data_IF_573695637547
#
_entry.id   IF_573695637547
#
_cell.length_a   1.000
_cell.length_b   1.000
_cell.length_c   1.000
_cell.angle_alpha   90.00
_cell.angle_beta   90.00
_cell.angle_gamma   90.00
#
_symmetry.space_group_name_H-M   'P 1'
#
loop_
_entity.id
_entity.type
_entity.pdbx_description
1 polymer ?
#
# COMPACT_ATOMS: atom_id res chain seq x y z
N UNK A 1 22.19 2.55 7.88
CA UNK A 1 21.44 2.64 8.63
C UNK A 1 20.94 1.39 8.14
N UNK A 2 20.69 0.43 9.25
CA UNK A 2 20.79 -0.82 10.00
C UNK A 2 19.46 -1.46 9.29
N UNK A 3 20.09 -3.07 8.75
CA UNK A 3 19.08 -3.55 7.61
C UNK A 3 17.47 -4.24 9.16
N UNK A 4 17.61 -4.21 10.01
CA UNK A 4 16.79 -4.33 11.21
C UNK A 4 15.83 -3.42 11.23
N UNK A 5 16.27 -2.37 11.34
CA UNK A 5 15.55 -0.72 11.91
C UNK A 5 14.36 -0.68 10.64
N UNK A 6 15.12 -0.95 9.50
CA UNK A 6 14.46 -1.09 8.18
C UNK A 6 12.83 -2.05 8.50
N UNK A 7 13.45 -3.14 9.00
CA UNK A 7 12.00 -4.02 9.22
C UNK A 7 10.89 -3.83 9.77
N UNK A 8 11.12 -3.26 10.95
CA UNK A 8 10.82 -2.75 11.90
C UNK A 8 9.68 -1.38 11.98
N UNK A 9 10.06 -0.46 10.48
CA UNK A 9 9.14 0.13 9.87
C UNK A 9 7.84 0.01 9.84
N UNK A 10 7.01 -0.60 9.60
CA UNK A 10 5.55 -0.76 8.88
C UNK A 10 4.79 -1.18 10.52
N UNK A 11 5.65 -1.95 11.53
CA UNK A 11 5.19 -2.10 12.86
C UNK A 11 5.37 -0.87 13.95
N UNK A 12 6.01 0.22 13.30
CA UNK A 12 5.94 1.65 14.49
C UNK A 12 4.67 2.54 13.68
N UNK A 13 4.24 2.61 12.46
CA UNK A 13 3.41 3.18 11.99
C UNK A 13 2.28 2.58 12.16
N UNK A 14 2.05 1.55 12.30
CA UNK A 14 0.83 0.66 13.21
C UNK A 14 0.71 1.34 14.22
N UNK A 15 1.74 1.31 15.01
CA UNK A 15 1.42 1.27 16.78
C UNK A 15 1.27 3.21 17.13
N UNK A 16 2.10 4.02 15.70
CA UNK A 16 1.68 5.62 15.92
C UNK A 16 0.06 5.83 15.47
N UNK A 17 -0.35 5.16 14.41
CA UNK A 17 -1.94 5.33 14.13
C UNK A 17 -2.47 4.60 15.15
N UNK A 18 -2.14 3.71 15.97
CA UNK A 18 -2.88 2.98 16.89
C UNK A 18 -2.96 3.99 18.31
N UNK A 19 -1.82 4.60 18.33
CA UNK A 19 -1.43 5.72 20.06
C UNK A 19 -2.53 7.20 19.40
N UNK A 20 -1.86 7.70 18.31
CA UNK A 20 -2.56 8.90 17.95
C UNK A 20 -4.13 8.94 17.98
N UNK A 21 -4.62 7.63 17.27
CA UNK A 21 -5.70 7.50 17.07
C UNK A 21 -6.73 7.32 18.47
N UNK A 22 -6.02 6.85 19.36
CA UNK A 22 -6.13 6.61 21.20
C UNK A 22 -6.65 7.76 21.61
N UNK A 23 -5.48 8.42 21.80
CA UNK A 23 -4.93 9.85 22.04
C UNK A 23 -6.36 10.63 21.64
N UNK A 24 -6.32 10.87 20.01
CA UNK A 24 -6.99 11.52 19.63
C UNK A 24 -9.10 11.50 20.22
N UNK A 25 -9.18 10.26 20.39
CA UNK A 25 -10.39 9.66 20.75
C UNK A 25 -10.43 9.94 22.75
N UNK A 26 -9.38 10.08 22.69
CA UNK A 26 -9.35 10.26 24.84
C UNK A 26 -9.78 11.91 25.23
N UNK A 27 -9.25 12.45 23.55
CA UNK A 27 -9.62 14.21 24.53
C UNK A 27 -11.07 14.22 24.22
N UNK A 28 -11.77 14.56 24.96
CA UNK A 28 -13.31 14.81 24.92
C UNK A 28 -13.23 16.66 24.52
N UNK A 29 -13.53 16.35 23.11
CA UNK A 29 -13.27 17.63 22.47
C UNK A 29 -14.91 17.32 21.23
N UNK A 30 -15.79 18.47 20.97
CA UNK A 30 -16.94 18.13 19.68
C UNK A 30 -15.95 18.04 18.62
N UNK A 31 -16.47 16.86 17.78
CA UNK A 31 -15.81 16.41 16.34
C UNK A 31 -15.74 17.78 15.34
N UNK A 32 -15.21 17.75 14.11
CA UNK A 32 -14.61 18.79 13.91
C UNK A 32 -15.81 18.77 12.34
N UNK A 33 -17.17 19.62 12.41
CA UNK A 33 -17.87 19.75 11.65
C UNK A 33 -17.88 19.65 10.34
N UNK A 34 -18.29 18.39 9.24
CA UNK A 34 -18.13 18.14 7.88
C UNK A 34 -18.67 19.62 6.94
N UNK A 35 -17.97 19.50 6.09
CA UNK A 35 -18.22 20.71 4.76
C UNK A 35 -19.88 20.52 4.31
N UNK A 36 -20.59 21.49 4.26
CA UNK A 36 -21.96 20.76 3.43
C UNK A 36 -21.82 20.74 2.26
N UNK A 37 -20.46 20.88 1.44
CA UNK A 37 -20.17 20.76 0.15
C UNK A 37 -19.29 19.39 0.13
N UNK A 38 -18.83 18.32 1.09
CA UNK A 38 -18.34 17.13 1.57
C UNK A 38 -17.96 16.44 0.09
N UNK A 39 -19.17 15.87 -0.50
CA UNK A 39 -19.00 15.16 -2.43
C UNK A 39 -17.96 15.73 -2.84
N UNK A 40 -18.28 16.68 -3.44
CA UNK A 40 -17.91 17.54 -4.12
C UNK A 40 -16.52 18.06 -3.71
N UNK A 41 -15.31 17.61 -2.95
CA UNK A 41 -14.22 18.11 -2.10
C UNK A 41 -13.77 16.57 -2.39
N UNK A 42 -14.50 15.67 -1.33
CA UNK A 42 -14.28 14.26 -1.52
C UNK A 42 -13.69 13.67 -2.96
N UNK A 43 -14.82 13.94 -4.19
CA UNK A 43 -14.44 13.62 -5.52
C UNK A 43 -12.80 14.35 -5.86
N UNK A 44 -13.04 15.62 -5.70
CA UNK A 44 -12.17 16.19 -5.88
C UNK A 44 -10.77 15.68 -5.78
N UNK A 45 -10.55 15.23 -4.38
CA UNK A 45 -9.48 15.19 -4.05
C UNK A 45 -8.97 13.69 -4.13
N UNK A 46 -9.99 13.11 -3.97
CA UNK A 46 -9.94 11.40 -5.08
C UNK A 46 -9.41 11.52 -6.23
N UNK A 47 -10.03 11.88 -7.00
CA UNK A 47 -9.25 12.65 -8.59
C UNK A 47 -8.17 12.87 -8.41
N UNK A 48 -7.53 13.18 -7.44
CA UNK A 48 -5.88 14.26 -7.11
C UNK A 48 -5.39 12.86 -7.01
N UNK A 49 -5.68 12.64 -5.88
CA UNK A 49 -4.47 11.37 -5.31
C UNK A 49 -4.54 10.10 -6.12
N UNK A 50 -5.97 9.75 -6.60
CA UNK A 50 -5.64 8.71 -8.14
C UNK A 50 -4.68 8.97 -9.25
N UNK A 51 -4.97 10.31 -9.73
CA UNK A 51 -3.41 10.49 -10.70
C UNK A 51 -2.33 10.46 -10.08
N UNK A 52 -2.12 11.21 -9.17
CA UNK A 52 -1.10 11.29 -7.79
C UNK A 52 -0.41 9.57 -8.05
N UNK A 53 -1.60 8.55 -7.32
CA UNK A 53 -1.17 7.19 -7.16
C UNK A 53 -0.98 6.40 -8.52
N UNK A 54 -1.24 6.87 -9.77
CA UNK A 54 -1.28 6.52 -11.11
C UNK A 54 0.32 6.92 -11.59
N UNK A 55 1.01 8.44 -11.04
CA UNK A 55 2.11 8.54 -11.17
C UNK A 55 3.22 7.98 -10.58
N UNK A 56 2.90 7.30 -8.92
CA UNK A 56 3.77 6.72 -8.43
C UNK A 56 3.76 5.08 -8.56
N UNK A 57 2.88 5.36 -8.89
CA UNK A 57 2.88 3.65 -9.46
C UNK A 57 3.55 3.12 -10.45
N UNK A 58 3.93 4.25 -11.10
CA UNK A 58 4.42 4.07 -12.87
C UNK A 58 6.14 4.08 -12.44
N UNK A 59 6.21 5.42 -11.47
CA UNK A 59 7.63 5.12 -10.54
C UNK A 59 8.14 4.33 -9.70
N UNK A 60 7.60 3.81 -9.25
CA UNK A 60 7.51 2.55 -8.50
C UNK A 60 8.12 1.51 -9.87
N UNK A 61 6.99 1.33 -10.62
CA UNK A 61 7.70 0.24 -11.79
C UNK A 61 8.43 0.45 -11.91
N UNK A 62 9.31 2.05 -12.75
CA UNK A 62 10.61 1.87 -13.17
C UNK A 62 11.87 1.88 -12.21
N UNK A 63 11.29 1.95 -10.77
CA UNK A 63 12.47 1.49 -9.51
C UNK A 63 12.19 0.35 -9.64
N UNK A 64 11.46 -0.81 -9.31
CA UNK A 64 11.56 -1.80 -9.59
C UNK A 64 12.51 -2.52 -10.21
N UNK A 65 12.10 -2.23 -12.16
CA UNK A 65 12.64 -2.91 -13.30
C UNK A 65 13.98 -2.86 -12.95
N UNK A 66 14.12 -1.17 -12.02
CA UNK A 66 15.77 -1.00 -12.78
C UNK A 66 16.71 -1.38 -11.40
N UNK A 67 16.06 -1.68 -10.25
CA UNK A 67 16.57 -2.05 -8.77
C UNK A 67 17.30 -3.06 -8.25
N UNK A 68 15.58 -3.90 -8.89
CA UNK A 68 15.34 -4.86 -8.12
C UNK A 68 15.27 -6.03 -8.61
N UNK A 69 14.87 -6.29 -10.17
CA UNK A 69 14.81 -7.00 -10.69
C UNK A 69 16.05 -7.63 -11.53
N UNK A 70 17.06 -7.52 -11.87
CA UNK A 70 18.58 -7.86 -12.07
C UNK A 70 18.33 -9.45 -11.08
N UNK A 71 18.54 -8.78 -9.54
CA UNK A 71 18.75 -9.99 -8.76
C UNK A 71 17.75 -11.05 -8.52
N UNK A 72 16.38 -10.71 -8.96
CA UNK A 72 15.12 -11.81 -9.15
C UNK A 72 15.42 -12.64 -9.87
N UNK A 73 15.58 -12.41 -11.37
CA UNK A 73 16.17 -12.58 -12.53
C UNK A 73 17.42 -13.67 -12.40
N UNK A 74 18.59 -13.46 -11.62
CA UNK A 74 19.44 -14.24 -11.95
C UNK A 74 19.05 -15.63 -10.95
N UNK A 75 18.33 -15.52 -9.79
CA UNK A 75 17.48 -16.32 -8.92
C UNK A 75 16.75 -17.16 -9.71
N UNK A 76 15.64 -16.67 -10.58
CA UNK A 76 14.53 -17.39 -10.99
C UNK A 76 15.10 -18.06 -12.57
N UNK A 77 16.63 -17.90 -12.97
CA UNK A 77 17.52 -18.71 -13.72
C UNK A 77 18.14 -19.70 -13.19
N UNK A 78 18.48 -19.61 -12.12
CA UNK A 78 19.10 -20.75 -11.04
C UNK A 78 17.92 -22.04 -10.65
N UNK A 79 17.17 -21.16 -10.41
CA UNK A 79 15.76 -22.59 -9.70
C UNK A 79 14.86 -22.92 -10.98
N UNK A 80 15.12 -22.69 -12.49
CA UNK A 80 14.62 -22.99 -13.65
C UNK A 80 15.92 -24.31 -14.63
N UNK A 81 17.23 -23.62 -14.18
CA UNK A 81 18.19 -24.35 -14.51
C UNK A 81 17.97 -26.06 -13.59
N UNK A 82 17.68 -25.85 -12.40
CA UNK A 82 17.94 -26.90 -11.38
C UNK A 82 16.67 -27.76 -11.57
N UNK A 83 15.61 -27.07 -12.08
CA UNK A 83 14.58 -27.98 -12.54
C UNK A 83 14.71 -28.65 -13.42
N UNK A 84 15.35 -28.06 -14.37
CA UNK A 84 15.72 -28.80 -15.73
C UNK A 84 16.53 -29.94 -15.63
N UNK A 85 17.88 -30.10 -14.81
CA UNK A 85 18.79 -30.61 -14.45
C UNK A 85 17.92 -31.92 -13.54
N UNK A 86 16.70 -31.71 -12.59
CA UNK A 86 16.07 -32.43 -12.08
C UNK A 86 14.91 -33.56 -12.98
N UNK A 87 14.64 -32.75 -13.73
CA UNK A 87 13.72 -33.83 -14.80
C UNK A 87 15.09 -34.36 -15.61
N UNK A 88 16.33 -34.23 -16.11
CA UNK A 88 16.91 -34.77 -16.74
C UNK A 88 16.97 -36.27 -15.90
N UNK A 89 17.56 -36.13 -14.92
CA UNK A 89 17.81 -37.06 -13.58
C UNK A 89 16.78 -37.82 -13.84
N UNK A 90 15.18 -37.64 -13.90
CA UNK A 90 14.44 -38.55 -13.21
C UNK A 90 14.08 -39.48 -14.93
N UNK A 91 14.33 -38.62 -15.92
CA UNK A 91 14.35 -39.30 -17.59
C UNK A 91 15.14 -40.70 -17.46
N UNK A 92 16.47 -40.69 -16.84
CA UNK A 92 17.51 -41.57 -16.94
C UNK A 92 17.85 -42.47 -15.91
N UNK A 93 16.61 -42.49 -14.95
CA UNK A 93 16.73 -43.12 -13.43
C UNK A 93 16.40 -44.81 -13.91
N UNK A 94 17.91 -45.26 -13.72
CA UNK A 94 18.20 -46.53 -13.17
C UNK A 94 18.36 -46.87 -11.51
N UNK A 95 17.54 -47.52 -11.10
CA UNK A 95 16.72 -47.54 -9.73
C UNK A 95 17.61 -47.49 -8.51
N UNK A 96 18.70 -47.44 -8.25
CA UNK A 96 19.59 -47.88 -7.48
C UNK A 96 21.16 -46.59 -6.64
N UNK A 97 21.19 -46.33 -7.93
CA UNK A 97 22.93 -45.31 -7.34
C UNK A 97 22.26 -44.33 -7.57
N UNK A 98 20.78 -43.65 -8.34
CA UNK A 98 20.87 -42.00 -8.57
C UNK A 98 19.72 -41.86 -7.63
N UNK A 99 19.51 -42.43 -6.83
CA UNK A 99 18.39 -41.94 -5.47
C UNK A 99 19.34 -40.61 -4.54
N UNK A 100 20.10 -41.24 -4.29
CA UNK A 100 21.05 -39.84 -3.49
C UNK A 100 21.09 -38.59 -4.12
N UNK A 101 21.37 -38.56 -5.61
CA UNK A 101 21.56 -37.83 -6.30
C UNK A 101 20.38 -36.96 -7.00
N UNK A 102 19.25 -37.53 -7.00
CA UNK A 102 17.98 -36.81 -6.66
C UNK A 102 17.96 -36.15 -5.84
N UNK A 103 17.91 -37.00 -4.49
CA UNK A 103 17.36 -36.19 -3.14
C UNK A 103 18.26 -34.87 -3.08
N UNK A 104 19.76 -34.99 -3.24
CA UNK A 104 20.07 -33.63 -2.73
C UNK A 104 20.45 -32.78 -3.93
N UNK A 105 19.95 -33.16 -5.28
CA UNK A 105 19.38 -31.74 -6.36
C UNK A 105 17.90 -31.42 -6.03
N UNK A 106 17.10 -32.05 -5.03
CA UNK A 106 15.85 -31.97 -4.88
C UNK A 106 15.61 -30.58 -3.71
N UNK A 107 16.80 -31.09 -2.63
CA UNK A 107 17.10 -30.23 -1.54
C UNK A 107 17.69 -28.83 -2.02
N UNK A 108 18.46 -28.91 -2.87
CA UNK A 108 19.12 -27.44 -3.30
C UNK A 108 18.35 -27.09 -4.54
N UNK A 109 17.16 -27.60 -5.33
CA UNK A 109 16.02 -26.94 -5.41
C UNK A 109 15.46 -26.12 -4.91
N UNK A 110 14.69 -26.61 -3.54
CA UNK A 110 14.12 -26.16 -2.54
C UNK A 110 14.77 -25.09 -2.18
N UNK A 111 16.26 -25.35 -1.70
CA UNK A 111 16.83 -24.14 -0.85
C UNK A 111 17.19 -22.85 -2.09
N UNK A 112 16.96 -23.42 -3.29
CA UNK A 112 17.06 -22.29 -4.27
C UNK A 112 15.49 -21.58 -4.70
N UNK A 113 14.07 -22.03 -4.30
CA UNK A 113 13.21 -21.59 -4.44
C UNK A 113 12.86 -21.08 -3.06
N UNK A 114 13.71 -21.31 -2.14
CA UNK A 114 13.54 -20.71 -0.63
C UNK A 114 13.75 -19.29 -0.36
N UNK A 115 15.02 -18.90 -1.39
CA UNK A 115 16.20 -18.16 -1.91
C UNK A 115 15.05 -16.79 -2.65
N UNK A 116 14.39 -17.42 -3.80
CA UNK A 116 13.37 -17.01 -4.39
C UNK A 116 12.18 -16.01 -4.17
N UNK A 117 11.86 -17.24 -2.72
CA UNK A 117 10.28 -16.99 -2.47
C UNK A 117 11.21 -15.51 -0.67
N UNK A 118 11.91 -15.36 -0.51
CA UNK A 118 12.36 -14.86 0.61
C UNK A 118 12.36 -13.01 -0.73
N UNK A 119 13.43 -13.18 -1.25
CA UNK A 119 13.98 -12.45 -2.12
C UNK A 119 12.30 -11.60 -2.50
N UNK A 120 11.56 -12.37 -3.12
CA UNK A 120 10.32 -11.84 -3.76
C UNK A 120 9.39 -10.69 -2.33
N UNK A 121 9.38 -11.16 -1.39
CA UNK A 121 9.33 -11.03 -0.44
C UNK A 121 9.70 -9.28 -0.08
N UNK A 122 11.23 -9.58 -0.02
CA UNK A 122 12.15 -8.66 0.29
C UNK A 122 11.73 -7.47 -0.77
N UNK A 123 11.24 -7.45 -1.66
CA UNK A 123 11.00 -7.04 -3.21
C UNK A 123 9.83 -6.41 -2.64
N UNK A 124 8.82 -6.94 -2.27
CA UNK A 124 7.56 -6.53 -2.00
C UNK A 124 7.26 -5.35 -1.13
N UNK A 125 8.50 -5.77 0.01
CA UNK A 125 8.66 -4.97 1.37
C UNK A 125 8.86 -3.64 1.26
N UNK A 126 10.21 -3.87 0.02
CA UNK A 126 10.73 -1.92 -0.26
C UNK A 126 9.76 -1.70 -1.01
N UNK A 127 9.63 -2.02 -1.84
CA UNK A 127 8.13 -1.06 -2.91
C UNK A 127 7.35 -0.63 -2.00
N UNK A 128 7.04 -1.21 -0.90
CA UNK A 128 6.29 -0.57 0.20
C UNK A 128 6.31 0.31 0.88
N UNK A 129 7.80 0.38 1.10
CA UNK A 129 8.61 1.35 1.84
C UNK A 129 7.90 2.53 1.29
N UNK A 130 8.91 2.73 0.16
CA UNK A 130 9.68 3.67 -0.98
C UNK A 130 8.41 4.02 -1.04
N UNK A 131 6.77 3.67 -1.44
CA UNK A 131 5.79 4.39 -1.77
C UNK A 131 5.43 5.09 -0.39
N UNK A 132 5.11 4.54 0.89
CA UNK A 132 4.77 5.08 1.59
C UNK A 132 5.35 6.22 2.32
N UNK A 133 7.09 6.29 1.54
CA UNK A 133 7.92 7.34 2.18
C UNK A 133 7.44 8.91 1.15
N UNK A 134 6.98 8.08 -0.08
CA UNK A 134 6.99 9.10 -1.26
C UNK A 134 5.18 9.92 -1.00
N UNK A 135 4.24 9.07 -0.71
CA UNK A 135 2.89 9.24 -0.05
C UNK A 135 2.72 9.96 0.78
N UNK A 136 3.50 9.79 2.30
CA UNK A 136 3.87 10.87 3.29
C UNK A 136 4.79 12.21 2.94
N UNK A 137 5.37 11.99 1.93
CA UNK A 137 6.42 13.43 1.92
C UNK A 137 5.03 14.23 0.45
N UNK A 138 4.44 13.57 -0.14
CA UNK A 138 3.48 14.30 -1.03
C UNK A 138 2.12 14.39 0.15
N UNK A 139 1.71 14.15 1.02
CA UNK A 139 1.17 14.60 1.90
C UNK A 139 1.49 15.81 2.66
N UNK A 140 2.76 15.48 3.50
CA UNK A 140 3.29 16.64 3.74
C UNK A 140 3.10 18.11 2.98
N UNK A 141 3.26 18.01 1.70
CA UNK A 141 3.21 19.23 0.33
C UNK A 141 1.44 19.68 0.47
N UNK A 142 0.79 19.05 1.29
CA UNK A 142 -0.55 19.59 1.64
C UNK A 142 -1.74 18.88 0.42
N UNK A 143 -1.27 17.48 -0.01
CA UNK A 143 -2.00 16.89 -0.55
C UNK A 143 -2.78 15.68 0.35
N UNK A 144 -3.81 15.99 1.00
CA UNK A 144 -4.55 15.04 1.92
C UNK A 144 -5.61 14.62 1.55
N UNK A 145 -6.57 13.53 2.37
CA UNK A 145 -7.28 12.99 2.01
C UNK A 145 -8.17 13.42 2.98
N UNK A 146 -8.39 13.91 4.25
CA UNK A 146 -9.40 13.66 4.99
C UNK A 146 -9.57 15.60 5.76
N UNK A 147 -7.85 16.30 5.73
CA UNK A 147 -8.35 17.50 6.37
C UNK A 147 -9.12 18.45 5.76
N UNK A 148 -9.02 18.54 4.57
CA UNK A 148 -10.10 19.40 3.36
C UNK A 148 -11.50 18.64 3.81
N UNK A 149 -11.87 17.85 4.03
CA UNK A 149 -13.34 17.41 4.50
C UNK A 149 -14.02 17.90 5.45
N UNK A 150 -13.13 18.18 6.47
CA UNK A 150 -13.80 19.04 7.47
C UNK A 150 -13.20 20.37 7.69
N UNK A 151 -13.99 21.01 8.99
CA UNK A 151 -14.05 22.30 8.95
C UNK A 151 -13.42 22.36 10.15
N UNK A 152 -11.56 22.32 10.23
CA UNK A 152 -11.35 23.12 11.84
C UNK A 152 -11.74 24.52 11.98
N UNK A 153 -12.01 24.49 13.41
CA UNK A 153 -11.96 25.98 13.87
C UNK A 153 -10.50 26.13 14.12
N UNK A 154 -10.35 27.76 14.42
CA UNK A 154 -9.32 28.01 14.85
C UNK A 154 -8.95 27.68 15.79
N UNK A 155 -7.66 27.08 16.62
CA UNK A 155 -7.66 26.59 17.82
C UNK A 155 -7.20 27.81 18.65
N UNK A 156 -7.73 27.73 19.44
CA UNK A 156 -7.40 29.05 20.77
C UNK A 156 -7.04 28.53 22.06
N UNK A 157 -7.22 27.52 21.95
CA UNK A 157 -6.24 26.40 23.28
C UNK A 157 -5.03 25.90 23.01
N UNK A 158 -4.52 25.43 23.82
CA UNK A 158 -3.41 24.24 23.29
C UNK A 158 -3.30 22.67 23.25
N UNK A 159 -4.94 22.40 23.84
CA UNK A 159 -5.05 20.95 23.49
C UNK A 159 -5.86 20.78 22.15
N UNK A 160 -6.61 22.06 21.79
CA UNK A 160 -7.04 22.18 20.15
C UNK A 160 -5.88 21.56 19.45
N UNK A 161 -4.60 22.65 19.95
CA UNK A 161 -3.76 22.64 18.72
C UNK A 161 -3.04 20.79 18.61
N UNK A 162 -2.70 20.90 20.14
CA UNK A 162 -2.78 19.31 19.83
C UNK A 162 -3.23 18.67 19.68
N UNK A 163 -4.28 18.39 19.37
CA UNK A 163 -5.62 17.94 18.37
C UNK A 163 -5.79 17.64 17.34
N UNK A 164 -5.20 19.37 16.89
CA UNK A 164 -4.94 19.34 15.18
C UNK A 164 -4.12 18.80 14.66
N UNK A 165 -3.20 18.44 15.12
CA UNK A 165 -1.53 17.80 14.80
C UNK A 165 -1.97 16.17 14.50
N UNK A 166 -2.72 15.73 15.86
CA UNK A 166 -2.85 14.61 15.82
C UNK A 166 -3.26 13.96 14.83
N UNK A 167 -4.54 14.56 14.56
CA UNK A 167 -5.43 14.68 13.37
C UNK A 167 -4.63 14.64 12.14
N UNK A 168 -4.00 15.60 11.95
CA UNK A 168 -2.95 16.12 10.86
C UNK A 168 -1.60 14.77 10.56
N UNK A 169 -1.42 14.40 11.67
CA UNK A 169 -0.37 12.95 11.81
C UNK A 169 -1.14 11.98 11.36
N UNK A 170 -2.52 11.39 11.75
CA UNK A 170 -3.70 10.32 11.68
C UNK A 170 -3.78 10.42 9.83
N UNK A 171 -4.21 11.91 9.18
CA UNK A 171 -4.11 11.50 8.12
C UNK A 171 -3.20 11.66 6.76
N UNK A 172 -2.26 12.38 7.36
CA UNK A 172 -0.42 12.03 6.21
C UNK A 172 -0.28 10.41 6.71
N UNK A 173 -0.67 9.83 7.60
CA UNK A 173 -0.24 8.06 7.55
C UNK A 173 -1.33 7.80 7.00
N UNK A 174 -2.72 7.82 6.99
CA UNK A 174 -3.46 7.35 6.15
C UNK A 174 -3.63 7.54 4.22
N UNK A 175 -3.58 8.91 4.52
CA UNK A 175 -2.95 9.74 3.28
C UNK A 175 -1.80 8.88 1.89
N UNK A 176 -0.65 8.71 2.82
CA UNK A 176 0.46 8.06 2.80
C UNK A 176 -0.01 6.38 2.45
N UNK A 177 -0.62 5.99 3.59
CA UNK A 177 -1.24 4.53 2.96
C UNK A 177 -1.95 3.91 1.92
N UNK A 178 -3.28 5.21 1.90
CA UNK A 178 -3.90 5.43 0.50
C UNK A 178 -2.85 5.40 -0.59
N UNK A 179 -2.51 6.01 -0.87
CA UNK A 179 -1.47 6.04 -2.12
C UNK A 179 -0.42 5.31 -2.18
N UNK A 180 0.19 4.72 -1.25
CA UNK A 180 0.94 3.04 -1.19
C UNK A 180 0.13 1.67 -1.64
N UNK A 181 -0.87 1.96 -0.35
CA UNK A 181 -1.74 0.96 -1.05
C UNK A 181 -2.45 0.63 -2.71
N UNK A 182 -1.72 1.24 -3.49
CA UNK A 182 -2.76 1.94 -4.77
C UNK A 182 -3.78 1.40 -5.65
N UNK A 183 -4.32 1.02 -6.24
CA UNK A 183 -6.17 0.73 -6.69
C UNK A 183 -6.89 -0.04 -5.65
N UNK A 184 -5.66 -1.55 -5.04
CA UNK A 184 -6.17 -2.15 -4.33
C UNK A 184 -6.89 -1.80 -2.95
N UNK A 185 -5.98 -0.95 -2.13
CA UNK A 185 -6.42 -0.01 -1.18
C UNK A 185 -7.80 0.80 -1.55
N UNK A 186 -7.80 1.61 -2.47
CA UNK A 186 -8.52 2.55 -2.68
C UNK A 186 -9.92 1.47 -3.51
N UNK A 187 -9.61 0.15 -3.67
CA UNK A 187 -11.14 -0.23 -4.25
C UNK A 187 -11.85 -0.80 -3.37
N UNK A 188 -10.55 -1.29 -2.11
CA UNK A 188 -11.32 -2.57 -0.94
C UNK A 188 -11.84 -0.85 0.29
N UNK A 189 -11.41 0.11 0.10
CA UNK A 189 -11.91 1.26 1.02
C UNK A 189 -13.43 1.62 -0.03
N UNK A 190 -13.51 1.72 -0.88
CA UNK A 190 -14.66 1.74 -1.86
C UNK A 190 -16.01 0.87 -1.81
N UNK A 191 -15.48 -0.78 -1.74
CA UNK A 191 -16.15 -1.70 -1.14
C UNK A 191 -16.44 -1.87 0.20
N UNK A 192 -16.09 -1.14 0.86
CA UNK A 192 -16.07 -1.62 2.20
C UNK A 192 -17.37 -0.18 2.63
N UNK A 193 -17.41 0.98 1.79
CA UNK A 193 -18.15 2.08 2.26
C UNK A 193 -19.33 1.82 1.36
N UNK A 194 -19.56 0.72 0.64
CA UNK A 194 -20.54 0.68 -0.41
C UNK A 194 -21.12 -0.38 0.84
N UNK A 195 -20.55 -1.39 1.44
CA UNK A 195 -21.31 -2.57 2.43
C UNK A 195 -21.83 -1.46 3.76
N UNK A 196 -20.53 -0.37 4.21
CA UNK A 196 -21.62 0.63 5.05
C UNK A 196 -22.99 1.30 4.97
N UNK A 197 -22.69 2.12 3.99
CA UNK A 197 -23.99 2.29 3.19
C UNK A 197 -24.53 1.96 1.64
N UNK A 198 -25.37 1.30 1.99
CA UNK A 198 -26.16 0.72 0.94
C UNK A 198 -26.60 1.39 -0.19
N UNK A 199 -26.76 2.77 0.26
CA UNK A 199 -27.51 3.75 -0.68
C UNK A 199 -26.55 4.62 -1.39
N UNK A 200 -25.45 4.15 -1.05
CA UNK A 200 -24.42 5.43 -1.87
C UNK A 200 -23.54 4.80 -3.27
N UNK A 201 -24.02 3.43 -3.41
CA UNK A 201 -23.85 2.88 -4.94
C UNK A 201 -24.73 3.46 -5.66
N UNK A 202 -26.22 3.73 -5.05
CA UNK A 202 -27.00 3.85 -6.22
C UNK A 202 -27.18 5.38 -6.49
N UNK A 203 -26.88 6.20 -5.64
CA UNK A 203 -26.67 7.80 -5.55
C UNK A 203 -26.18 8.17 -6.40
N UNK A 204 -24.70 7.17 -6.34
CA UNK A 204 -23.31 7.83 -7.34
C UNK A 204 -23.68 7.60 -9.02
N UNK A 205 -24.29 6.34 -8.98
CA UNK A 205 -24.97 5.91 -10.15
C UNK A 205 -26.06 6.75 -10.84
N UNK A 206 -27.18 6.86 -10.06
CA UNK A 206 -27.58 8.21 -10.94
C UNK A 206 -27.03 8.99 -11.13
N UNK A 207 -26.04 10.06 -10.23
CA UNK A 207 -25.22 10.89 -10.47
C UNK A 207 -24.26 11.08 -11.63
N UNK A 208 -23.84 9.51 -11.73
CA UNK A 208 -23.12 9.56 -13.29
C UNK A 208 -24.12 9.21 -14.63
N UNK A 209 -25.34 8.88 -14.10
CA UNK A 209 -26.45 8.98 -15.32
C UNK A 209 -26.83 10.08 -15.51
N UNK A 210 -27.01 11.46 -14.87
CA UNK A 210 -27.31 12.73 -14.86
C UNK A 210 -26.47 13.51 -15.77
N UNK A 211 -24.97 13.03 -15.17
CA UNK A 211 -24.11 13.82 -16.24
C UNK A 211 -23.91 13.32 -17.34
N UNK A 212 -24.51 12.15 -17.83
CA UNK A 212 -24.42 11.76 -19.12
C UNK A 212 -25.51 11.97 -19.70
N UNK A 213 -26.77 12.55 -19.37
CA UNK A 213 -28.07 13.11 -19.75
C UNK A 213 -28.36 14.96 -20.05
N UNK A 214 -27.35 15.36 -19.70
CA UNK A 214 -26.64 16.84 -19.80
C UNK A 214 -25.89 16.96 -20.91
N UNK A 215 -26.17 16.84 -22.60
CA UNK A 215 -25.63 17.62 -23.79
C UNK A 215 -25.66 19.06 -23.43
N UNK A 216 -24.46 19.68 -23.55
CA UNK A 216 -24.35 21.22 -23.68
C UNK A 216 -25.49 21.37 -25.08
#
# INVERSE_FOLDING_TARGET
MDRESLLKFPRYAFYTVLVCGLLYILIPMDPPALQGSILKIVIQQLTLLIVIALFLERALEVYKLSYLSPEKERLAVQVEQMQLELQGLFAQAEASSKSVVIEATQLRLFNAEEKLRVYRTYMRQNLLRVAIIFGALISLVGVRSLENAFNFPVPESVLEIFRFYLFRVLDVILTAGLIAGGSEGIHNVIKKLGSLFPDVPQKIVEFVQAIKQDPV
#
